data_IF_723706689088
#
_entry.id   IF_723706689088
#
_cell.length_a   1.000
_cell.length_b   1.000
_cell.length_c   1.000
_cell.angle_alpha   90.00
_cell.angle_beta   90.00
_cell.angle_gamma   90.00
#
_symmetry.space_group_name_H-M   'P 1'
#
loop_
_entity.id
_entity.type
_entity.pdbx_description
1 polymer ?
#
# COMPACT_ATOMS: atom_id res chain seq x y z
N UNK A 1 1.91 -10.94 16.52
CA UNK A 1 1.01 -10.93 16.80
C UNK A 1 0.10 -9.94 16.45
N UNK A 2 -0.43 -10.34 15.32
CA UNK A 2 -1.43 -9.82 14.55
C UNK A 2 -2.56 -8.94 14.53
N UNK A 3 -2.89 -7.85 15.48
CA UNK A 3 -3.48 -6.69 15.98
C UNK A 3 -4.79 -7.03 14.57
N UNK A 4 -5.45 -7.19 14.37
CA UNK A 4 -6.38 -6.79 13.37
C UNK A 4 -7.04 -5.81 14.21
N UNK A 5 -7.23 -4.54 13.43
CA UNK A 5 -8.14 -3.48 13.39
C UNK A 5 -9.54 -3.55 12.67
N UNK A 6 -10.62 -3.62 13.61
CA UNK A 6 -12.33 -3.37 13.21
C UNK A 6 -12.50 -2.18 12.70
N UNK A 7 -12.75 -2.25 11.65
CA UNK A 7 -12.83 -0.65 10.91
C UNK A 7 -14.80 -1.07 10.80
N UNK A 8 -15.50 0.09 11.23
CA UNK A 8 -17.27 -0.18 10.99
C UNK A 8 -17.01 0.97 10.10
N UNK A 9 -17.92 0.53 8.83
CA UNK A 9 -18.00 1.53 7.98
C UNK A 9 -19.52 1.23 7.60
N UNK A 10 -19.96 2.22 6.62
CA UNK A 10 -21.44 2.28 6.47
C UNK A 10 -22.12 1.03 5.30
N UNK A 11 -23.00 0.57 5.57
CA UNK A 11 -23.20 -0.27 4.95
C UNK A 11 -23.82 -0.11 3.13
N UNK A 12 -24.06 1.27 2.92
CA UNK A 12 -24.49 1.69 1.84
C UNK A 12 -22.81 1.67 0.95
N UNK A 13 -21.93 2.24 1.67
CA UNK A 13 -20.53 2.21 0.79
C UNK A 13 -20.30 0.90 0.49
N UNK A 14 -20.55 0.18 1.47
CA UNK A 14 -19.96 -1.46 0.76
C UNK A 14 -20.65 -1.98 0.14
N UNK A 15 -21.83 -1.77 0.27
CA UNK A 15 -22.90 -2.42 -0.62
C UNK A 15 -22.47 -2.10 -2.44
N UNK A 16 -22.13 -0.06 -2.21
CA UNK A 16 -21.70 0.30 -3.71
C UNK A 16 -20.24 -0.28 -4.19
N UNK A 17 -19.69 -0.29 -2.91
CA UNK A 17 -18.16 -0.97 -3.18
C UNK A 17 -18.20 -1.94 -4.07
N UNK A 18 -19.00 -2.99 -3.07
CA UNK A 18 -19.43 -4.22 -3.91
C UNK A 18 -19.48 -4.23 -5.27
N UNK A 19 -21.21 -3.79 -5.52
CA UNK A 19 -21.51 -3.63 -6.72
C UNK A 19 -20.79 -2.71 -7.81
N UNK A 20 -19.40 -2.12 -7.48
CA UNK A 20 -18.79 -1.78 -8.81
C UNK A 20 -17.45 -2.53 -8.53
N UNK A 21 -16.65 -2.95 -7.76
CA UNK A 21 -15.74 -3.40 -8.20
C UNK A 21 -15.99 -5.70 -7.62
N UNK A 22 -17.15 -5.81 -8.22
CA UNK A 22 -17.43 -7.31 -8.05
C UNK A 22 -16.92 -8.27 -9.21
N UNK A 23 -16.35 -7.32 -10.20
CA UNK A 23 -15.36 -8.08 -10.94
C UNK A 23 -14.17 -8.34 -10.96
N UNK A 24 -13.44 -7.63 -9.52
CA UNK A 24 -12.11 -7.34 -9.48
C UNK A 24 -12.00 -8.16 -7.94
N UNK A 25 -12.91 -8.19 -7.08
CA UNK A 25 -12.93 -8.38 -5.76
C UNK A 25 -14.23 -8.94 -5.12
N UNK A 26 -13.92 -10.19 -4.42
CA UNK A 26 -15.17 -10.63 -3.57
C UNK A 26 -16.15 -9.97 -2.82
N UNK A 27 -15.62 -9.02 -2.03
CA UNK A 27 -15.86 -8.32 -1.05
C UNK A 27 -15.36 -7.23 -0.71
N UNK A 28 -16.04 -6.62 0.15
CA UNK A 28 -15.41 -4.88 0.89
C UNK A 28 -13.90 -5.17 1.18
N UNK A 29 -14.08 -6.08 2.25
CA UNK A 29 -12.48 -6.78 2.89
C UNK A 29 -11.61 -7.09 1.77
N UNK A 30 -11.49 -7.93 0.85
CA UNK A 30 -10.12 -7.80 -0.13
C UNK A 30 -10.07 -6.46 -1.23
N UNK A 31 -10.90 -5.46 -1.49
CA UNK A 31 -10.75 -4.55 -1.69
C UNK A 31 -10.08 -3.11 -0.93
N UNK A 32 -10.58 -3.63 0.72
CA UNK A 32 -9.57 -2.48 1.35
C UNK A 32 -8.21 -3.51 2.17
N UNK A 33 -8.15 -4.32 1.60
CA UNK A 33 -6.71 -5.42 2.22
C UNK A 33 -5.91 -4.97 0.74
N UNK A 34 -6.43 -5.28 -0.68
CA UNK A 34 -5.76 -4.28 -1.68
C UNK A 34 -4.81 -2.92 -1.78
N UNK A 35 -6.88 -2.46 -1.05
CA UNK A 35 -6.05 -0.71 -1.57
C UNK A 35 -5.04 -0.63 -0.30
N UNK A 36 -5.16 -1.09 0.91
CA UNK A 36 -4.32 -0.66 1.98
C UNK A 36 -2.88 -1.49 1.71
N UNK A 37 -2.33 -2.47 1.37
CA UNK A 37 -1.43 -2.90 0.32
C UNK A 37 -0.59 -2.10 -0.35
N UNK A 38 -1.32 -1.96 -1.45
CA UNK A 38 -1.06 -0.83 -2.26
C UNK A 38 -0.49 0.22 -1.67
N UNK A 39 -0.70 1.04 -0.74
CA UNK A 39 -0.61 1.89 0.13
C UNK A 39 0.67 1.78 0.27
N UNK A 40 1.02 0.55 1.20
CA UNK A 40 1.98 -0.20 1.55
C UNK A 40 3.49 -0.10 0.95
N UNK A 41 2.95 -0.59 -0.56
CA UNK A 41 3.90 -0.82 -1.49
C UNK A 41 4.29 0.52 -2.43
N UNK A 42 3.73 1.34 -2.17
CA UNK A 42 4.02 2.36 -2.93
C UNK A 42 4.86 3.27 -1.60
N UNK A 43 4.89 3.14 -0.39
CA UNK A 43 5.71 3.88 0.45
C UNK A 43 6.60 3.00 0.64
N UNK A 44 6.74 1.42 0.54
CA UNK A 44 8.08 0.93 0.65
C UNK A 44 8.73 1.10 -1.26
N UNK A 45 8.34 1.57 -2.15
CA UNK A 45 8.44 1.97 -3.47
C UNK A 45 9.56 3.56 -3.42
N UNK A 46 8.85 4.34 -2.80
CA UNK A 46 9.02 5.78 -2.72
C UNK A 46 10.72 5.82 -1.35
N UNK A 47 10.40 4.69 -0.34
CA UNK A 47 11.73 4.72 0.67
C UNK A 47 12.57 3.84 -0.04
N UNK A 48 12.32 3.26 -0.91
CA UNK A 48 13.63 2.42 -1.63
C UNK A 48 14.73 3.48 -2.46
N UNK A 49 13.93 4.50 -3.26
CA UNK A 49 14.22 5.71 -4.02
C UNK A 49 14.95 6.48 -3.15
N UNK A 50 14.54 6.78 -2.12
CA UNK A 50 15.14 7.60 -0.93
C UNK A 50 16.66 7.29 -0.07
N UNK A 51 16.53 5.86 -0.49
CA UNK A 51 17.74 4.83 0.29
C UNK A 51 18.54 4.89 -0.87
N UNK A 52 18.18 4.17 -2.32
CA UNK A 52 18.70 4.58 -3.11
C UNK A 52 19.79 6.40 -3.65
N UNK A 53 19.00 6.99 -2.87
CA UNK A 53 19.75 8.54 -3.06
C UNK A 53 20.72 8.69 -2.48
N UNK A 54 20.49 7.85 -0.90
CA UNK A 54 21.49 7.57 0.07
C UNK A 54 22.65 7.09 0.12
N UNK A 55 22.79 5.79 -0.86
CA UNK A 55 23.68 5.48 -1.05
C UNK A 55 24.45 5.77 -2.26
N UNK A 56 23.72 6.38 -3.54
CA UNK A 56 24.67 7.03 -4.33
C UNK A 56 25.49 8.12 -3.76
N UNK A 57 24.83 9.04 -2.79
CA UNK A 57 25.63 9.79 -2.42
C UNK A 57 27.04 9.52 -2.03
N UNK A 58 26.96 8.34 -0.79
CA UNK A 58 28.09 8.03 0.22
C UNK A 58 28.81 6.88 -1.03
N UNK A 59 28.55 6.50 -2.16
CA UNK A 59 29.68 6.19 -3.24
C UNK A 59 29.94 7.37 -4.19
N UNK A 60 29.65 8.17 -4.62
CA UNK A 60 30.02 9.37 -4.76
C UNK A 60 31.10 9.93 -3.70
N UNK A 61 30.74 10.42 -2.17
CA UNK A 61 31.60 10.75 -1.25
C UNK A 61 32.89 10.03 -1.47
N UNK A 62 33.01 8.42 -1.62
CA UNK A 62 34.05 7.32 -1.73
C UNK A 62 34.77 7.46 -2.87
N UNK A 63 34.44 8.29 -3.98
CA UNK A 63 35.20 7.60 -5.39
C UNK A 63 34.60 7.04 -5.98
N UNK A 64 34.09 6.37 -6.07
CA UNK A 64 33.15 5.20 -6.92
C UNK A 64 33.18 5.18 -7.98
N UNK A 65 31.78 6.73 -8.44
CA UNK A 65 31.13 7.27 -9.06
C UNK A 65 31.88 8.47 -9.39
#
# INVERSE_FOLDING_TARGET
MSNMRNISLPEELCVRAEEKFRHRFENTDDLVTALLTELTREDTVAMDRDEQKIIEERLKGLGYI
#
